data_IF_707766501875
#
_entry.id   IF_707766501875
#
_cell.length_a   1.000
_cell.length_b   1.000
_cell.length_c   1.000
_cell.angle_alpha   90.00
_cell.angle_beta   90.00
_cell.angle_gamma   90.00
#
_symmetry.space_group_name_H-M   'P 1'
#
loop_
_entity.id
_entity.type
_entity.pdbx_description
1 polymer ?
#
# COMPACT_ATOMS: atom_id res chain seq x y z
N UNK A 1 2.15 -32.56 -40.85
CA UNK A 1 2.78 -32.62 -39.65
C UNK A 1 2.50 -30.93 -39.22
N UNK A 2 1.33 -30.91 -38.25
CA UNK A 2 0.29 -29.85 -37.50
C UNK A 2 1.25 -29.49 -36.33
N UNK A 3 1.96 -28.52 -36.75
CA UNK A 3 2.49 -27.65 -35.38
C UNK A 3 1.40 -27.82 -34.47
N UNK A 4 1.69 -28.07 -33.12
CA UNK A 4 0.65 -27.29 -32.01
C UNK A 4 1.12 -26.52 -31.39
N UNK A 5 -0.03 -25.24 -31.20
CA UNK A 5 -0.30 -24.03 -30.47
C UNK A 5 0.97 -23.42 -29.54
N UNK A 6 1.76 -23.07 -29.35
CA UNK A 6 2.74 -22.48 -28.57
C UNK A 6 2.17 -22.08 -27.41
N UNK A 7 2.30 -23.01 -26.29
CA UNK A 7 1.87 -23.13 -24.80
C UNK A 7 2.49 -21.33 -24.39
N UNK A 8 1.63 -20.44 -24.35
CA UNK A 8 2.01 -19.19 -23.71
C UNK A 8 2.57 -18.96 -22.36
N UNK A 9 3.47 -19.11 -22.10
CA UNK A 9 4.29 -19.07 -20.88
C UNK A 9 3.75 -18.79 -19.50
N UNK A 10 2.80 -19.35 -18.66
CA UNK A 10 2.30 -18.93 -17.45
C UNK A 10 3.19 -18.28 -17.09
N UNK A 11 2.39 -16.64 -16.41
CA UNK A 11 3.08 -16.02 -16.02
C UNK A 11 4.20 -16.37 -14.37
N UNK A 12 4.99 -16.28 -14.28
CA UNK A 12 5.87 -16.96 -12.67
C UNK A 12 4.82 -16.48 -11.88
N UNK A 13 4.67 -17.43 -10.94
CA UNK A 13 3.82 -17.84 -9.54
C UNK A 13 4.29 -16.63 -8.57
N UNK A 14 5.43 -15.70 -9.13
CA UNK A 14 5.93 -15.03 -8.03
C UNK A 14 4.97 -13.50 -7.70
N UNK A 15 4.23 -13.20 -7.88
CA UNK A 15 2.96 -12.35 -7.80
C UNK A 15 2.07 -12.72 -6.74
N UNK A 16 2.30 -13.23 -5.46
CA UNK A 16 1.29 -13.62 -4.77
C UNK A 16 0.56 -12.47 -4.31
N UNK A 17 -0.69 -12.44 -4.71
CA UNK A 17 -1.64 -11.30 -4.27
C UNK A 17 -1.49 -10.69 -3.22
N UNK A 18 0.11 -9.85 -2.69
CA UNK A 18 0.29 -9.26 -1.57
C UNK A 18 -0.45 -7.77 -1.51
N UNK A 19 -1.18 -7.46 -0.44
CA UNK A 19 -1.57 -6.13 -0.32
C UNK A 19 -0.97 -4.90 -0.64
N UNK A 20 -0.93 -3.98 -1.67
CA UNK A 20 -0.20 -2.93 -1.30
C UNK A 20 -1.74 -1.54 -1.29
N UNK A 21 -0.82 -0.84 -0.58
CA UNK A 21 -1.82 0.11 -0.25
C UNK A 21 -0.70 1.65 -0.66
N UNK A 22 -1.71 2.67 -0.96
CA UNK A 22 -1.16 3.65 -0.88
C UNK A 22 -2.22 4.47 -0.17
N UNK A 23 -1.61 5.45 0.59
CA UNK A 23 -2.16 6.29 1.92
C UNK A 23 -2.02 7.71 1.04
N UNK A 24 -3.09 8.56 1.34
CA UNK A 24 -2.94 10.06 1.58
C UNK A 24 -3.12 10.77 2.78
N UNK A 25 -1.89 11.33 3.15
CA UNK A 25 -2.09 11.87 4.85
C UNK A 25 -1.73 12.69 4.84
N UNK A 26 -2.64 13.32 5.56
CA UNK A 26 -2.10 15.25 6.00
C UNK A 26 -0.46 15.37 6.48
N UNK A 27 0.24 16.27 5.87
CA UNK A 27 1.60 16.68 6.14
C UNK A 27 1.60 18.15 6.69
N UNK A 28 2.07 18.32 7.47
CA UNK A 28 2.45 20.00 7.77
C UNK A 28 3.23 20.09 7.02
N UNK A 29 3.14 21.95 6.80
CA UNK A 29 4.60 22.58 6.00
C UNK A 29 5.09 22.93 7.45
N UNK A 30 6.80 23.02 6.99
CA UNK A 30 7.38 23.46 8.05
C UNK A 30 8.62 24.53 6.62
N UNK A 31 8.92 25.88 7.03
CA UNK A 31 9.80 26.40 6.65
C UNK A 31 10.77 26.86 7.84
N UNK A 32 12.07 26.25 8.04
CA UNK A 32 12.87 26.35 8.71
C UNK A 32 12.78 25.48 10.12
N UNK A 33 12.81 26.23 10.87
CA UNK A 33 12.11 26.36 12.36
C UNK A 33 10.80 26.61 12.59
N UNK A 34 9.80 27.52 11.82
CA UNK A 34 8.29 27.14 11.84
C UNK A 34 7.67 26.23 11.49
N UNK A 35 6.48 25.79 11.72
CA UNK A 35 5.30 25.25 10.96
C UNK A 35 4.43 26.01 11.04
N UNK A 36 3.75 26.51 9.71
CA UNK A 36 2.92 27.04 8.55
C UNK A 36 1.28 26.38 9.39
N UNK A 37 0.73 27.22 9.68
CA UNK A 37 -0.15 26.66 9.56
C UNK A 37 -1.27 26.23 8.19
N UNK A 38 -0.37 25.13 7.69
CA UNK A 38 -1.08 25.15 6.47
C UNK A 38 -0.34 23.35 6.19
N UNK A 39 -1.43 23.02 5.80
CA UNK A 39 -1.19 21.11 5.49
C UNK A 39 -1.13 20.88 4.08
N UNK A 40 -0.31 19.80 3.52
CA UNK A 40 -0.43 19.50 2.11
C UNK A 40 -0.32 18.08 2.25
N UNK A 41 -0.74 17.56 1.33
CA UNK A 41 -1.02 16.01 0.76
C UNK A 41 0.11 15.43 0.90
N UNK A 42 0.42 14.35 1.57
CA UNK A 42 1.60 13.17 1.31
C UNK A 42 1.05 11.96 0.89
N UNK A 43 1.86 11.50 -0.12
CA UNK A 43 1.62 9.62 -0.92
C UNK A 43 2.80 9.15 0.16
N UNK A 44 2.03 8.06 1.26
CA UNK A 44 2.81 6.78 1.72
C UNK A 44 2.87 5.81 1.23
N UNK A 45 3.60 4.93 0.68
CA UNK A 45 3.08 3.77 0.41
C UNK A 45 3.39 2.61 1.38
N UNK A 46 2.40 1.59 1.98
CA UNK A 46 2.60 0.29 2.53
C UNK A 46 3.09 -0.95 1.38
N UNK A 47 3.87 -1.90 1.75
CA UNK A 47 4.28 -2.68 0.71
C UNK A 47 4.78 -4.24 2.09
N UNK A 48 4.63 -5.29 1.81
CA UNK A 48 4.93 -6.33 2.05
C UNK A 48 6.22 -6.66 1.29
N UNK A 49 7.03 -7.48 2.08
CA UNK A 49 8.59 -7.61 1.55
C UNK A 49 9.04 -9.01 2.33
N UNK A 50 9.34 -9.79 1.76
CA UNK A 50 9.48 -10.95 2.37
C UNK A 50 8.43 -11.38 3.85
N UNK A 51 7.17 -11.04 3.52
CA UNK A 51 6.06 -11.63 4.71
C UNK A 51 6.26 -10.23 6.30
N UNK A 52 7.04 -9.39 6.31
CA UNK A 52 6.69 -8.10 6.78
C UNK A 52 6.77 -7.09 6.12
N UNK A 53 5.61 -6.24 6.50
CA UNK A 53 5.16 -5.08 6.08
C UNK A 53 5.74 -3.96 6.47
N UNK A 54 6.01 -3.04 5.38
CA UNK A 54 6.82 -1.41 5.57
C UNK A 54 6.17 -0.20 5.32
N UNK A 55 6.39 0.46 6.16
CA UNK A 55 6.43 1.81 5.67
C UNK A 55 7.25 2.31 4.80
N UNK A 56 7.02 2.95 3.47
CA UNK A 56 7.70 3.52 2.88
C UNK A 56 7.80 4.84 2.64
N UNK A 57 7.37 5.51 3.35
CA UNK A 57 7.16 7.28 3.63
C UNK A 57 8.61 7.72 3.08
N UNK A 58 8.99 8.56 2.01
CA UNK A 58 9.74 9.33 1.56
C UNK A 58 10.66 10.00 2.18
N UNK A 59 9.63 10.44 3.73
CA UNK A 59 10.39 11.34 4.57
C UNK A 59 11.02 10.70 5.63
N UNK A 60 10.81 9.21 5.89
CA UNK A 60 11.70 8.22 6.40
C UNK A 60 12.79 8.56 6.03
N UNK A 61 14.27 8.21 7.07
CA UNK A 61 15.43 7.94 6.80
C UNK A 61 15.47 6.52 6.31
N UNK A 62 14.83 5.67 6.28
CA UNK A 62 14.57 4.04 6.44
C UNK A 62 13.36 3.38 5.76
N UNK A 63 12.99 2.41 5.29
CA UNK A 63 12.11 1.84 5.05
C UNK A 63 11.53 1.39 6.98
N UNK A 64 10.20 2.20 7.76
CA UNK A 64 9.92 1.50 8.68
C UNK A 64 9.24 -0.09 9.11
N UNK A 65 9.45 -1.20 9.52
CA UNK A 65 8.46 -2.01 9.66
C UNK A 65 7.38 -2.21 10.43
N UNK A 66 6.82 -2.49 10.07
CA UNK A 66 5.22 -2.22 10.50
C UNK A 66 4.72 -3.88 11.33
N UNK A 67 5.79 -4.99 10.74
CA UNK A 67 5.34 -6.07 10.73
C UNK A 67 4.41 -7.03 10.19
N UNK A 68 3.20 -7.47 10.68
CA UNK A 68 2.53 -8.49 10.03
C UNK A 68 0.80 -7.98 10.07
N UNK A 69 0.07 -8.45 9.42
CA UNK A 69 -1.38 -7.77 8.83
C UNK A 69 -2.06 -6.95 10.20
N UNK A 70 -1.87 -7.40 11.40
CA UNK A 70 -2.24 -6.57 12.61
C UNK A 70 -1.61 -5.20 13.07
N UNK A 71 0.01 -5.34 12.89
CA UNK A 71 0.39 -4.01 12.83
C UNK A 71 0.40 -3.45 11.74
N UNK A 72 -0.38 -3.42 10.32
CA UNK A 72 -1.13 -2.75 9.50
C UNK A 72 -2.09 -2.18 9.89
N UNK A 73 -3.18 -3.10 10.50
CA UNK A 73 -4.00 -2.78 10.62
C UNK A 73 -4.56 -1.32 11.48
N UNK A 74 -3.75 -1.56 12.87
CA UNK A 74 -3.12 -1.11 14.16
C UNK A 74 -3.09 0.65 13.23
N UNK A 75 -1.85 0.86 12.14
CA UNK A 75 -1.37 1.84 11.53
C UNK A 75 -2.49 2.32 11.19
N UNK A 76 -3.18 1.69 10.01
CA UNK A 76 -4.45 2.13 9.05
C UNK A 76 -5.29 2.92 10.35
N UNK A 77 -5.83 1.87 11.49
CA UNK A 77 -6.91 2.84 11.98
C UNK A 77 -6.30 4.10 12.70
N UNK A 78 -4.93 3.78 13.29
CA UNK A 78 -4.48 5.32 14.11
C UNK A 78 -4.34 6.44 12.90
N UNK A 79 -3.64 6.28 11.82
CA UNK A 79 -4.24 7.30 10.63
C UNK A 79 -5.25 7.35 10.34
N UNK A 80 -6.31 7.07 9.71
CA UNK A 80 -7.81 6.93 10.46
C UNK A 80 -8.76 8.06 10.85
N UNK A 81 -7.83 7.38 12.53
CA UNK A 81 -8.93 8.24 13.08
C UNK A 81 -8.43 10.01 13.52
N UNK A 82 -7.19 9.99 12.34
CA UNK A 82 -6.68 11.42 12.76
C UNK A 82 -7.79 12.68 12.03
N UNK A 83 -8.65 11.96 11.30
CA UNK A 83 -9.70 12.60 9.70
C UNK A 83 -8.54 13.11 8.66
N UNK A 84 -9.28 13.08 7.54
CA UNK A 84 -8.45 13.34 6.50
C UNK A 84 -7.39 12.21 6.01
N UNK A 85 -7.71 10.96 5.76
CA UNK A 85 -6.43 9.31 5.47
C UNK A 85 -7.57 9.40 4.75
N UNK A 86 -7.24 8.91 3.32
CA UNK A 86 -7.29 8.48 2.32
C UNK A 86 -6.28 6.88 2.06
N UNK A 87 -7.05 5.56 1.82
CA UNK A 87 -6.54 4.61 1.78
C UNK A 87 -7.18 4.35 0.33
N UNK A 88 -6.33 3.98 -0.42
CA UNK A 88 -6.23 3.29 -2.16
C UNK A 88 -5.28 1.76 -1.95
N UNK A 89 -6.35 0.93 -2.01
CA UNK A 89 -5.71 -0.40 -2.47
C UNK A 89 -5.37 -0.54 -3.65
N UNK A 90 -4.11 -1.03 -3.73
CA UNK A 90 -3.07 -1.71 -4.91
C UNK A 90 -3.38 -2.94 -5.19
N UNK A 91 -4.32 -3.29 -6.61
CA UNK A 91 -4.93 -4.63 -6.51
C UNK A 91 -4.46 -4.77 -7.74
N UNK A 92 -4.64 -6.23 -8.55
CA UNK A 92 -4.58 -6.58 -10.23
C UNK A 92 -5.88 -6.11 -10.55
N UNK A 93 -6.16 -6.14 -11.65
CA UNK A 93 -7.47 -5.90 -12.56
C UNK A 93 -8.30 -7.34 -12.06
N UNK A 94 -8.09 -8.61 -12.44
CA UNK A 94 -8.82 -9.67 -11.84
C UNK A 94 -8.96 -9.74 -10.60
N UNK A 95 -8.47 -8.85 -9.80
CA UNK A 95 -8.83 -9.01 -8.16
C UNK A 95 -9.77 -7.68 -8.19
N UNK A 96 -9.58 -6.71 -8.29
CA UNK A 96 -10.70 -5.59 -8.51
C UNK A 96 -12.11 -6.08 -9.31
N UNK A 97 -11.95 -7.01 -10.27
CA UNK A 97 -13.35 -7.57 -10.98
C UNK A 97 -14.19 -8.48 -10.61
N UNK A 98 -13.50 -8.73 -9.60
CA UNK A 98 -13.79 -9.96 -8.50
C UNK A 98 -14.07 -9.25 -7.30
N UNK A 99 -13.86 -8.58 -6.98
CA UNK A 99 -14.03 -7.65 -5.54
C UNK A 99 -13.48 -8.50 -4.66
N UNK A 100 -12.57 -9.02 -4.58
CA UNK A 100 -11.97 -10.31 -3.74
C UNK A 100 -10.91 -9.73 -2.72
N UNK A 101 -10.86 -8.34 -3.09
CA UNK A 101 -10.57 -7.47 -1.73
C UNK A 101 -11.05 -6.77 -0.84
N UNK A 102 -12.09 -7.34 -0.58
CA UNK A 102 -13.43 -7.12 0.25
C UNK A 102 -14.09 -8.01 0.60
N UNK A 103 -13.81 -8.78 2.21
CA UNK A 103 -13.91 -9.24 2.94
C UNK A 103 -15.29 -8.51 3.69
N UNK A 104 -16.62 -8.97 3.41
CA UNK A 104 -17.55 -9.03 4.05
C UNK A 104 -17.90 -10.04 5.12
N UNK A 105 -18.11 -9.60 6.43
CA UNK A 105 -17.83 -10.21 7.99
C UNK A 105 -19.49 -10.40 7.86
#
# INVERSE_FOLDING_TARGET
MSQAPGAQPSPPSVYHERQRLILNLPSPVSLGLLSLPLRRRHWVALRQVDGIYYNLDSKLRAPEALGDEDGVRAFLAAALAQGLCEVLLVVTKDVEERGCWLQTG
#
